data_IF_911300876992
#
_entry.id   IF_911300876992
#
_cell.length_a   1.000
_cell.length_b   1.000
_cell.length_c   1.000
_cell.angle_alpha   90.00
_cell.angle_beta   90.00
_cell.angle_gamma   90.00
#
_symmetry.space_group_name_H-M   'P 1'
#
loop_
_entity.id
_entity.type
_entity.pdbx_description
1 polymer ?
#
# COMPACT_ATOMS: atom_id res chain seq x y z
N UNK A 1 10.12 3.44 9.12
CA UNK A 1 10.29 3.60 7.72
C UNK A 1 10.52 5.23 7.75
N UNK A 2 10.67 5.71 7.32
CA UNK A 2 11.05 7.41 6.49
C UNK A 2 10.60 7.03 5.27
N UNK A 3 9.35 7.44 4.95
CA UNK A 3 8.62 7.82 3.67
C UNK A 3 8.39 9.69 3.77
N UNK A 4 9.02 10.49 2.81
CA UNK A 4 9.05 11.97 2.41
C UNK A 4 7.39 12.26 2.77
N UNK A 5 7.04 13.16 3.43
CA UNK A 5 5.60 13.91 3.22
C UNK A 5 4.84 14.49 2.20
N UNK A 6 5.87 14.29 0.76
CA UNK A 6 5.74 15.13 0.21
C UNK A 6 4.26 14.71 -0.55
N UNK A 7 3.60 15.10 -1.35
CA UNK A 7 2.36 15.17 -1.78
C UNK A 7 1.91 13.77 -2.41
N UNK A 8 1.16 12.94 -1.78
CA UNK A 8 0.83 12.13 -2.47
C UNK A 8 -0.44 12.65 -3.57
N UNK A 9 -0.32 11.75 -4.88
CA UNK A 9 -1.19 12.18 -5.78
C UNK A 9 -2.21 11.35 -5.57
N UNK A 10 -3.35 11.57 -5.65
CA UNK A 10 -4.51 11.23 -5.33
C UNK A 10 -5.03 11.27 -3.99
N UNK A 11 -5.98 10.28 -4.10
CA UNK A 11 -6.94 10.07 -2.27
C UNK A 11 -5.99 9.71 -1.29
N UNK A 12 -6.01 10.83 0.31
CA UNK A 12 -5.78 10.19 0.95
C UNK A 12 -6.65 10.03 2.36
N UNK A 13 -6.38 9.30 3.18
CA UNK A 13 -6.88 9.00 4.25
C UNK A 13 -6.14 8.63 5.63
N UNK A 14 -5.16 9.41 6.56
CA UNK A 14 -4.92 8.90 7.55
C UNK A 14 -5.53 8.71 8.75
N UNK A 15 -4.84 8.35 9.99
CA UNK A 15 -5.49 7.55 11.37
C UNK A 15 -4.42 7.99 12.39
N UNK A 16 -4.42 8.86 12.99
CA UNK A 16 -3.08 8.76 14.19
C UNK A 16 -3.64 7.21 14.71
N UNK A 17 -2.58 7.04 15.30
CA UNK A 17 -2.86 5.78 16.39
C UNK A 17 -2.54 6.07 17.64
N UNK A 18 -3.65 5.99 18.79
CA UNK A 18 -3.62 6.17 20.25
C UNK A 18 -3.55 4.83 21.18
N UNK A 19 -2.69 5.03 21.96
CA UNK A 19 -2.94 3.68 23.16
C UNK A 19 -2.62 4.63 24.25
N UNK A 20 -3.10 4.70 25.19
CA UNK A 20 -3.18 5.13 26.68
C UNK A 20 -2.83 6.11 26.83
N UNK A 21 -3.58 7.39 26.23
CA UNK A 21 -3.81 8.37 25.78
C UNK A 21 -2.67 8.96 24.83
N UNK A 22 -2.04 8.32 24.21
CA UNK A 22 -0.51 8.84 23.42
C UNK A 22 -0.79 8.31 21.76
N UNK A 23 -0.25 9.34 21.72
CA UNK A 23 0.02 8.75 19.81
C UNK A 23 1.14 7.97 19.63
N UNK A 24 1.11 6.82 19.58
CA UNK A 24 1.75 5.49 19.29
C UNK A 24 1.95 5.43 17.63
N UNK A 25 1.70 5.83 16.88
CA UNK A 25 1.78 5.58 15.33
C UNK A 25 1.08 6.17 14.61
N UNK A 26 0.99 5.97 13.43
CA UNK A 26 -0.06 6.44 12.33
C UNK A 26 -0.26 5.14 11.28
N UNK A 27 -1.38 5.09 10.82
CA UNK A 27 -2.03 3.93 9.36
C UNK A 27 -2.53 5.18 8.53
N UNK A 28 -2.25 4.98 7.74
CA UNK A 28 -3.01 5.33 6.24
C UNK A 28 -3.51 4.41 4.67
N UNK A 29 -4.46 4.95 4.24
CA UNK A 29 -4.72 4.38 2.95
C UNK A 29 -5.10 5.62 2.04
N UNK A 30 -4.36 5.57 0.92
CA UNK A 30 -4.76 6.11 -0.62
C UNK A 30 -5.03 5.38 -1.77
N UNK A 31 -5.03 6.24 -2.68
CA UNK A 31 -5.25 5.72 -4.18
C UNK A 31 -4.32 3.81 -4.28
N UNK A 32 -4.92 3.22 -5.13
CA UNK A 32 -4.82 2.37 -5.41
C UNK A 32 -3.25 2.36 -6.43
N UNK A 33 -2.95 1.67 -7.06
CA UNK A 33 -1.39 1.60 -7.56
C UNK A 33 -1.94 1.26 -9.29
N UNK A 34 -1.31 2.20 -10.36
CA UNK A 34 -1.66 2.27 -11.15
C UNK A 34 0.45 2.27 -12.44
N UNK A 35 0.42 1.93 -13.30
CA UNK A 35 -0.20 0.14 -13.89
C UNK A 35 -0.44 -0.54 -12.66
N UNK A 36 -1.15 -1.47 -12.38
CA UNK A 36 -1.30 -2.77 -11.52
C UNK A 36 -0.60 -3.69 -11.89
N UNK A 37 -0.03 -4.26 -10.87
CA UNK A 37 0.98 -5.33 -10.93
C UNK A 37 0.48 -6.59 -11.70
N UNK A 38 0.42 -7.69 -12.35
CA UNK A 38 0.12 -8.63 -12.62
C UNK A 38 -0.74 -9.55 -11.56
N UNK A 39 0.08 -9.57 -10.44
CA UNK A 39 -0.46 -10.42 -9.44
C UNK A 39 -2.19 -9.98 -8.85
N UNK A 40 -1.95 -8.97 -8.55
CA UNK A 40 -3.36 -8.47 -8.68
C UNK A 40 -4.66 -8.59 -9.33
N UNK A 41 -4.45 -8.20 -10.94
CA UNK A 41 -5.72 -8.48 -11.35
C UNK A 41 -5.82 -9.81 -11.82
N UNK A 42 -5.09 -10.57 -11.86
CA UNK A 42 -4.93 -12.40 -11.19
C UNK A 42 -5.86 -12.75 -10.67
N UNK A 43 -5.83 -12.24 -9.41
CA UNK A 43 -6.36 -12.28 -8.10
C UNK A 43 -7.55 -11.97 -7.95
N UNK A 44 -8.20 -10.64 -9.00
CA UNK A 44 -9.33 -9.99 -8.90
C UNK A 44 -9.61 -10.40 -9.82
N UNK A 45 -9.09 -11.29 -11.00
CA UNK A 45 -10.01 -11.42 -11.97
C UNK A 45 -10.35 -10.66 -12.90
N UNK A 46 -9.43 -9.42 -12.87
CA UNK A 46 -9.95 -8.38 -13.91
C UNK A 46 -9.18 -8.09 -14.56
N UNK A 47 -9.28 -7.59 -15.92
CA UNK A 47 -8.48 -7.03 -17.18
C UNK A 47 -7.94 -5.47 -16.59
N UNK A 48 -6.89 -5.09 -17.17
CA UNK A 48 -6.30 -3.69 -16.90
C UNK A 48 -7.45 -2.36 -17.11
N UNK A 49 -8.66 -2.41 -18.26
CA UNK A 49 -9.48 -1.87 -18.19
C UNK A 49 -10.46 -1.89 -17.16
N UNK A 50 -11.22 -3.40 -17.14
CA UNK A 50 -11.57 -3.44 -15.87
C UNK A 50 -11.38 -2.63 -14.27
N UNK A 51 -10.30 -3.27 -14.08
CA UNK A 51 -9.07 -2.47 -12.95
C UNK A 51 -9.07 -1.11 -13.09
N UNK A 52 -9.01 -0.22 -14.19
CA UNK A 52 -9.14 0.87 -14.02
C UNK A 52 -10.77 1.53 -14.17
N UNK A 53 -11.42 0.78 -14.31
CA UNK A 53 -13.12 0.84 -14.16
C UNK A 53 -13.48 1.09 -12.69
N UNK A 54 -12.55 0.29 -11.84
CA UNK A 54 -12.79 -0.43 -10.65
C UNK A 54 -11.74 0.64 -9.37
N UNK A 55 -11.01 1.34 -9.99
CA UNK A 55 -9.68 2.15 -8.83
C UNK A 55 -10.33 2.37 -8.27
N UNK A 56 -11.03 3.33 -7.61
CA UNK A 56 -11.36 3.69 -6.55
C UNK A 56 -11.97 3.45 -5.65
N UNK A 57 -12.39 1.75 -5.66
CA UNK A 57 -13.03 0.92 -4.96
C UNK A 57 -11.55 -0.22 -4.17
N UNK A 58 -10.79 0.22 -4.83
CA UNK A 58 -9.39 -0.16 -3.66
C UNK A 58 -8.17 0.79 -3.57
N UNK A 59 -8.20 0.40 -2.28
CA UNK A 59 -7.24 1.33 -1.68
C UNK A 59 -5.68 0.78 -1.29
N UNK A 60 -4.73 1.48 -1.38
CA UNK A 60 -3.45 0.92 -0.80
C UNK A 60 -3.00 1.61 0.66
N UNK A 61 -3.01 0.43 1.28
CA UNK A 61 -2.22 1.50 2.50
C UNK A 61 -0.60 1.17 2.44
N UNK A 62 -0.90 2.77 2.09
CA UNK A 62 0.19 2.96 2.20
C UNK A 62 1.22 3.04 3.26
N UNK A 63 0.77 3.66 3.98
CA UNK A 63 1.28 3.57 5.11
C UNK A 63 1.13 3.10 6.69
N UNK A 64 1.69 2.36 7.42
CA UNK A 64 1.70 1.98 8.93
C UNK A 64 3.27 2.02 9.50
N UNK A 65 3.12 2.89 10.44
CA UNK A 65 4.18 2.95 10.91
C UNK A 65 3.80 2.96 12.91
N UNK A 66 4.65 2.40 13.65
CA UNK A 66 4.77 2.24 15.18
C UNK A 66 5.81 2.84 15.59
N UNK A 67 5.67 4.09 16.51
CA UNK A 67 7.23 4.45 17.30
C UNK A 67 6.83 3.85 18.89
N UNK A 68 6.11 2.53 18.89
CA UNK A 68 6.16 1.75 19.85
C UNK A 68 5.47 0.71 19.82
N UNK A 69 6.33 -0.59 20.29
CA UNK A 69 5.43 -1.46 20.31
C UNK A 69 4.50 -2.12 21.20
N UNK A 70 3.32 -2.63 20.90
CA UNK A 70 2.41 -3.02 21.50
C UNK A 70 1.77 -4.31 20.99
N UNK A 71 1.90 -5.38 22.15
CA UNK A 71 1.24 -6.56 22.19
C UNK A 71 0.27 -6.68 21.30
N UNK A 72 0.43 -8.01 20.23
CA UNK A 72 -0.94 -8.00 19.26
C UNK A 72 -1.65 -6.48 18.70
N UNK A 73 -1.12 -5.76 19.16
CA UNK A 73 -1.08 -4.01 18.49
C UNK A 73 -1.48 -4.07 16.74
N UNK A 74 -0.28 -4.85 16.28
CA UNK A 74 -0.64 -4.34 14.90
C UNK A 74 -1.35 -5.24 13.86
N UNK A 75 -2.40 -6.06 14.68
CA UNK A 75 -3.68 -7.05 14.20
C UNK A 75 -4.88 -6.62 14.56
N UNK A 76 -4.81 -5.68 15.63
CA UNK A 76 -5.70 -5.00 16.23
C UNK A 76 -6.21 -3.43 15.30
N UNK A 77 -4.98 -2.70 14.95
CA UNK A 77 -5.11 -1.50 14.37
C UNK A 77 -5.29 -2.25 12.77
N UNK A 78 -5.24 -3.14 12.45
CA UNK A 78 -5.64 -3.51 10.82
C UNK A 78 -7.55 -3.84 11.23
N UNK A 79 -7.66 -4.59 11.96
CA UNK A 79 -8.86 -4.53 12.52
C UNK A 79 -9.70 -3.40 12.40
N UNK A 80 -9.30 -2.50 13.36
CA UNK A 80 -10.21 -1.47 13.59
C UNK A 80 -10.00 -0.39 11.70
N UNK A 81 -8.95 -0.12 10.92
CA UNK A 81 -8.55 -0.07 9.81
C UNK A 81 -9.81 -0.57 8.88
N UNK A 82 -10.34 -2.20 8.38
CA UNK A 82 -11.59 -2.69 8.08
C UNK A 82 -12.49 -2.07 8.36
N UNK A 83 -12.87 -2.01 9.80
CA UNK A 83 -14.05 -1.67 10.55
C UNK A 83 -14.44 -0.31 10.03
N UNK A 84 -13.62 1.05 9.95
CA UNK A 84 -13.47 2.49 9.65
C UNK A 84 -13.05 2.78 8.32
N UNK A 85 -12.14 2.23 7.78
CA UNK A 85 -12.12 2.84 5.76
C UNK A 85 -13.45 2.46 5.25
N UNK A 86 -14.05 1.23 5.12
CA UNK A 86 -15.45 1.61 4.23
C UNK A 86 -16.13 3.40 3.96
N UNK A 87 -16.72 3.40 5.50
CA UNK A 87 -17.56 4.66 5.73
C UNK A 87 -16.72 5.65 5.34
N UNK A 88 -15.45 6.05 6.17
CA UNK A 88 -14.82 6.94 5.62
C UNK A 88 -14.54 7.30 4.10
N UNK A 89 -14.08 6.21 3.66
CA UNK A 89 -13.90 6.37 1.89
C UNK A 89 -15.31 6.68 1.33
N UNK A 90 -16.06 6.20 1.63
CA UNK A 90 -17.46 6.81 1.39
C UNK A 90 -17.95 8.70 1.77
N UNK A 91 -17.85 8.31 2.70
CA UNK A 91 -17.86 9.74 3.36
C UNK A 91 -16.72 11.24 2.69
N UNK A 92 -15.71 10.92 1.95
CA UNK A 92 -14.82 11.57 1.96
C UNK A 92 -14.75 11.49 -0.22
N UNK A 93 -15.12 10.24 -0.42
CA UNK A 93 -14.95 10.27 -1.73
C UNK A 93 -16.34 9.61 -2.88
N UNK A 94 -16.89 9.25 -1.79
CA UNK A 94 -18.38 8.54 -2.49
C UNK A 94 -18.36 7.15 -3.07
N UNK A 95 -16.97 6.74 -3.12
CA UNK A 95 -16.88 5.25 -3.39
C UNK A 95 -17.07 4.03 -2.72
N UNK A 96 -17.53 3.02 -2.80
CA UNK A 96 -17.93 2.18 -1.84
C UNK A 96 -16.26 1.82 -2.12
N UNK A 97 -15.51 1.28 -1.01
CA UNK A 97 -14.22 0.35 -0.74
C UNK A 97 -14.28 -0.93 -0.56
N UNK A 98 -13.88 -1.82 -1.47
CA UNK A 98 -14.05 -3.20 -1.51
C UNK A 98 -12.80 -4.25 -0.89
N UNK A 99 -11.91 -3.27 -2.08
CA UNK A 99 -10.24 -4.16 -1.27
C UNK A 99 -9.39 -2.88 -0.48
N UNK A 100 -8.41 -4.13 0.04
CA UNK A 100 -7.40 -2.81 0.15
C UNK A 100 -5.64 -3.67 0.09
N UNK A 101 -4.85 -3.18 -1.05
CA UNK A 101 -3.93 -3.64 -0.85
C UNK A 101 -2.51 -3.33 -0.22
N UNK A 102 -1.63 -3.89 -0.06
CA UNK A 102 -0.25 -3.53 0.71
C UNK A 102 1.21 -4.11 -0.09
N UNK A 103 1.72 -3.23 -0.18
CA UNK A 103 3.67 -3.82 -0.37
C UNK A 103 4.49 -3.85 0.35
N UNK A 104 4.78 -5.05 1.16
CA UNK A 104 5.58 -4.90 2.34
C UNK A 104 7.08 -5.11 1.50
N UNK A 105 8.01 -4.20 2.22
CA UNK A 105 9.26 -3.76 1.53
C UNK A 105 10.05 -5.10 1.91
N UNK A 106 11.38 -5.36 1.16
CA UNK A 106 12.43 -6.29 1.20
C UNK A 106 13.10 -6.27 2.85
N UNK A 107 13.02 -7.85 3.14
CA UNK A 107 13.41 -8.08 4.25
C UNK A 107 12.28 -7.95 5.08
N UNK A 108 11.25 -7.76 5.32
CA UNK A 108 9.93 -7.83 6.04
C UNK A 108 9.01 -9.20 5.59
N UNK A 109 8.66 -9.98 6.14
CA UNK A 109 7.53 -11.10 6.20
C UNK A 109 6.38 -10.67 5.88
N UNK A 110 5.31 -9.90 6.27
CA UNK A 110 4.32 -9.18 6.33
C UNK A 110 3.58 -9.72 7.31
N UNK A 111 4.38 -10.21 8.29
CA UNK A 111 3.73 -11.10 9.36
C UNK A 111 2.13 -10.48 10.01
N UNK A 112 2.44 -9.31 10.05
CA UNK A 112 1.33 -8.61 11.25
C UNK A 112 0.26 -7.82 10.28
N UNK A 113 0.27 -8.56 8.88
CA UNK A 113 -0.81 -8.54 7.57
C UNK A 113 -1.70 -10.14 7.88
N UNK A 114 -0.41 -11.08 7.52
CA UNK A 114 -0.90 -12.28 7.48
C UNK A 114 -1.50 -12.88 8.61
N UNK A 115 -1.36 -12.46 10.25
CA UNK A 115 -1.98 -12.37 11.18
C UNK A 115 -3.47 -11.98 11.67
N UNK A 116 -3.74 -10.94 10.67
CA UNK A 116 -4.90 -10.57 9.88
C UNK A 116 -5.75 -10.91 8.92
N UNK A 117 -5.45 -11.97 8.18
CA UNK A 117 -5.47 -12.89 7.22
C UNK A 117 -6.01 -12.40 6.08
N UNK A 118 -4.28 -10.99 5.54
CA UNK A 118 -4.20 -10.55 4.57
C UNK A 118 -4.27 -11.69 3.39
N UNK A 119 -4.28 -12.17 2.41
CA UNK A 119 -3.59 -12.87 1.62
C UNK A 119 -2.52 -12.64 0.66
N UNK A 120 -1.56 -13.18 0.75
CA UNK A 120 -0.34 -12.59 -0.39
C UNK A 120 -0.74 -13.57 -1.36
N UNK A 121 -0.25 -12.34 -2.90
CA UNK A 121 -0.93 -12.64 -3.58
C UNK A 121 0.60 -13.00 -4.46
N UNK A 122 1.58 -12.24 -4.46
CA UNK A 122 2.68 -12.47 -5.12
C UNK A 122 3.51 -11.35 -4.55
N UNK A 123 4.91 -11.36 -5.52
CA UNK A 123 5.54 -9.99 -5.52
C UNK A 123 6.05 -9.19 -6.37
N UNK A 124 6.19 -7.96 -6.13
CA UNK A 124 7.05 -7.23 -7.36
C UNK A 124 8.20 -7.65 -7.90
N UNK A 125 8.32 -7.04 -8.76
CA UNK A 125 9.70 -7.38 -9.75
C UNK A 125 10.72 -7.05 -9.34
N UNK A 126 10.64 -6.25 -8.83
CA UNK A 126 11.95 -5.75 -8.15
C UNK A 126 12.79 -4.52 -8.87
N UNK A 127 13.62 -3.36 -8.04
CA UNK A 127 14.35 -2.14 -9.30
C UNK A 127 15.61 -2.53 -8.12
N UNK A 128 16.82 -2.41 -8.51
CA UNK A 128 18.22 -1.82 -8.23
C UNK A 128 17.95 -0.81 -7.56
N UNK A 129 18.58 -0.61 -5.92
CA UNK A 129 18.57 -0.13 -4.68
C UNK A 129 18.74 1.32 -5.35
N UNK A 130 19.99 1.60 -5.95
CA UNK A 130 20.62 2.77 -6.14
C UNK A 130 19.49 3.66 -7.21
N UNK A 131 18.99 3.17 -8.02
CA UNK A 131 17.96 3.72 -9.01
C UNK A 131 16.87 4.48 -8.51
N UNK A 132 16.11 3.73 -7.33
CA UNK A 132 14.72 4.16 -6.82
C UNK A 132 14.95 5.13 -6.31
N UNK A 133 16.01 5.60 -5.24
CA UNK A 133 16.66 6.61 -4.69
C UNK A 133 16.84 8.21 -5.17
N UNK A 134 17.02 7.96 -6.62
CA UNK A 134 17.52 8.99 -7.28
C UNK A 134 16.56 9.41 -8.87
N UNK A 135 15.31 9.09 -9.07
CA UNK A 135 14.74 9.66 -10.00
C UNK A 135 14.18 11.13 -9.92
N UNK A 136 15.39 12.22 -10.73
CA UNK A 136 14.72 13.05 -11.13
C UNK A 136 13.48 13.31 -11.62
N UNK A 137 12.02 13.45 -12.19
CA UNK A 137 11.88 13.61 -13.33
C UNK A 137 11.97 14.31 -14.69
N UNK A 138 13.47 14.99 -14.87
CA UNK A 138 13.41 16.51 -15.18
C UNK A 138 13.78 16.01 -16.35
N UNK A 139 14.88 15.18 -16.93
CA UNK A 139 15.59 15.14 -17.52
C UNK A 139 15.21 13.39 -18.82
N UNK A 140 15.20 13.78 -20.38
CA UNK A 140 15.14 13.10 -21.13
C UNK A 140 15.93 11.74 -20.63
N UNK A 141 17.07 12.13 -20.20
CA UNK A 141 18.05 10.88 -20.05
C UNK A 141 17.47 9.55 -18.70
N UNK A 142 16.89 10.22 -17.91
CA UNK A 142 16.39 9.90 -16.26
C UNK A 142 15.05 8.65 -16.92
N UNK A 143 14.26 9.21 -18.20
CA UNK A 143 13.77 8.16 -18.65
C UNK A 143 14.02 7.04 -19.20
N UNK A 144 15.38 7.16 -20.05
CA UNK A 144 15.77 5.30 -20.30
C UNK A 144 16.00 4.72 -19.13
N UNK A 145 16.17 5.51 -17.80
CA UNK A 145 16.84 4.17 -16.71
C UNK A 145 15.09 3.95 -16.00
N UNK A 146 14.16 4.54 -16.57
CA UNK A 146 12.70 3.44 -16.20
C UNK A 146 12.56 2.81 -16.32
N UNK A 147 13.02 2.37 -17.63
CA UNK A 147 12.96 1.31 -18.76
C UNK A 147 13.82 -0.09 -18.06
N UNK A 148 14.77 0.29 -17.00
CA UNK A 148 15.85 -1.00 -16.59
C UNK A 148 15.27 -1.81 -16.60
N UNK A 149 15.46 -3.23 -16.98
CA UNK A 149 14.73 -4.54 -16.64
C UNK A 149 14.80 -4.96 -14.99
N UNK A 150 13.47 -5.31 -14.42
CA UNK A 150 14.11 -5.56 -13.13
C UNK A 150 14.92 -6.84 -12.78
N UNK A 151 15.63 -6.33 -11.46
CA UNK A 151 16.69 -7.66 -11.39
C UNK A 151 16.68 -8.14 -10.21
N UNK A 152 15.36 -8.08 -9.57
CA UNK A 152 14.81 -9.12 -9.00
C UNK A 152 15.72 -8.57 -7.27
N UNK A 153 16.13 -7.50 -6.90
CA UNK A 153 16.45 -6.92 -5.89
C UNK A 153 15.24 -6.05 -5.29
N UNK A 154 14.93 -5.94 -3.59
CA UNK A 154 13.74 -5.32 -3.32
C UNK A 154 12.61 -5.36 -3.63
N UNK A 155 12.53 -6.61 -4.17
CA UNK A 155 11.14 -7.16 -4.20
C UNK A 155 9.96 -6.92 -2.67
N UNK A 156 9.00 -6.80 -3.13
CA UNK A 156 8.02 -6.41 -2.33
C UNK A 156 7.25 -7.33 -2.23
N UNK A 157 6.47 -7.36 -0.80
CA UNK A 157 5.49 -8.72 -0.77
C UNK A 157 4.32 -8.19 -1.27
N UNK A 158 3.19 -8.62 -2.15
CA UNK A 158 1.89 -8.04 -2.47
C UNK A 158 0.77 -8.34 -1.17
N UNK A 159 0.07 -8.18 -0.91
CA UNK A 159 -1.00 -8.58 0.41
C UNK A 159 -2.32 -8.02 0.04
N UNK A 160 -3.37 -8.96 0.15
CA UNK A 160 -4.48 -7.98 -0.47
C UNK A 160 -5.77 -8.35 0.78
N UNK A 161 -6.66 -7.84 1.10
CA UNK A 161 -7.71 -7.80 1.90
C UNK A 161 -9.22 -7.47 1.49
N UNK A 162 -10.05 -8.47 1.20
CA UNK A 162 -11.35 -8.32 0.85
C UNK A 162 -12.22 -7.95 2.01
N UNK A 163 -13.01 -6.32 2.02
CA UNK A 163 -13.67 -6.13 2.82
C UNK A 163 -15.12 -6.26 2.94
#
# INVERSE_FOLDING_TARGET
SYVPTNASVGRRIDWLINYDGQTVGMIGIGSSVYPPPKDILRHLNLTKEEYKGQFNTIANNWRFCMIQSIKNGGSQILKQLRQKAPSAWKAKYGDDLKHIITFVGAGKNGAVYLADNWSKIGETAGLPKHKSSSMKWNTGEQLKELFVKPTGENKKIILIKKL
#
